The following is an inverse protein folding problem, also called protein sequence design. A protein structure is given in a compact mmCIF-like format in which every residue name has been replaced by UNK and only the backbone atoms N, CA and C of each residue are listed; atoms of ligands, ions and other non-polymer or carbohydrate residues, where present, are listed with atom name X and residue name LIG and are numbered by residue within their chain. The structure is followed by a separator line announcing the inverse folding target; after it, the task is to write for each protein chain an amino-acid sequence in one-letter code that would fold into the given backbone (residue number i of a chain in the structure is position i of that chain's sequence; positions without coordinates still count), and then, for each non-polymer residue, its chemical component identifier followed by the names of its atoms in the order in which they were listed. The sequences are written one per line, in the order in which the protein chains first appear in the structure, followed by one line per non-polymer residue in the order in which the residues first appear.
data_IF_452757743914
#
_entry.id   IF_452757743914
#
_cell.length_a   1.000
_cell.length_b   1.000
_cell.length_c   1.000
_cell.angle_alpha   90.00
_cell.angle_beta   90.00
_cell.angle_gamma   90.00
#
_symmetry.space_group_name_H-M   'P 1'
#
loop_
_entity.id
_entity.type
_entity.pdbx_description
1 polymer ?
#
# COMPACT_ATOMS: atom_id res chain seq x y z
N UNK A 1 13.04 11.14 2.29
CA UNK A 1 12.73 10.80 1.43
C UNK A 1 11.85 11.76 0.68
N UNK A 2 12.49 11.71 -0.29
CA UNK A 2 11.24 13.07 -1.42
C UNK A 2 10.67 12.01 -2.12
N UNK A 3 9.08 12.71 -1.73
CA UNK A 3 7.89 11.63 -3.16
C UNK A 3 7.16 12.82 -3.47
N UNK A 4 7.00 12.58 -5.32
CA UNK A 4 6.56 13.37 -5.70
C UNK A 4 5.17 13.71 -5.47
N UNK A 5 4.31 12.76 -5.26
CA UNK A 5 3.07 13.51 -4.38
C UNK A 5 2.84 12.91 -2.83
N UNK A 6 3.11 14.31 -2.12
CA UNK A 6 3.52 14.50 -0.84
C UNK A 6 1.96 14.65 -0.16
N UNK A 7 0.66 15.33 -1.04
CA UNK A 7 -0.28 14.74 0.06
C UNK A 7 -1.11 13.49 -0.18
N UNK A 8 -0.20 12.01 -0.67
CA UNK A 8 -0.19 10.76 -0.73
C UNK A 8 0.54 10.28 -0.12
N UNK A 9 1.45 10.84 0.91
CA UNK A 9 2.15 10.17 1.46
C UNK A 9 1.37 10.42 3.14
N UNK A 10 1.28 8.99 3.63
CA UNK A 10 0.90 8.45 4.75
C UNK A 10 1.85 7.73 5.55
N UNK A 11 2.12 8.53 7.01
CA UNK A 11 2.92 7.90 7.83
C UNK A 11 2.39 7.37 8.78
N UNK A 12 3.21 6.34 9.80
CA UNK A 12 2.42 6.04 10.89
C UNK A 12 3.68 6.09 12.12
N UNK A 13 3.53 6.64 13.25
CA UNK A 13 4.63 6.47 14.45
C UNK A 13 4.29 6.07 15.49
N UNK A 14 4.64 5.41 16.20
CA UNK A 14 5.04 4.77 17.57
C UNK A 14 4.47 6.23 18.69
N UNK A 15 4.37 5.58 20.05
CA UNK A 15 4.30 6.62 20.86
C UNK A 15 5.76 7.39 20.99
N UNK A 16 6.37 7.05 21.09
CA UNK A 16 7.62 7.19 20.85
C UNK A 16 8.41 8.37 19.87
N UNK A 17 7.15 8.51 18.48
CA UNK A 17 7.39 9.69 17.19
C UNK A 17 8.41 8.82 16.50
N UNK A 18 9.02 7.37 16.91
CA UNK A 18 9.93 6.72 15.86
C UNK A 18 8.03 6.05 14.63
N UNK A 19 9.16 6.14 13.25
CA UNK A 19 8.37 5.07 11.87
C UNK A 19 8.14 4.21 11.85
N UNK A 20 6.94 3.82 12.30
CA UNK A 20 6.65 2.37 12.39
C UNK A 20 6.09 1.73 11.16
N UNK A 21 5.75 2.74 9.65
CA UNK A 21 5.29 2.30 8.89
C UNK A 21 4.84 3.76 8.21
N UNK A 22 4.70 3.40 6.49
CA UNK A 22 4.54 3.98 5.45
C UNK A 22 3.94 3.73 4.70
N UNK A 23 2.66 4.44 3.52
CA UNK A 23 2.12 4.18 2.86
C UNK A 23 2.18 5.50 1.80
N UNK A 24 2.53 5.45 0.10
CA UNK A 24 2.62 6.31 -0.55
C UNK A 24 1.70 5.65 -1.55
N UNK A 25 1.13 6.78 -1.92
CA UNK A 25 -0.23 7.27 -3.33
C UNK A 25 0.83 7.78 -4.08
N UNK A 26 -0.47 7.69 -5.70
CA UNK A 26 -0.43 8.63 -6.46
C UNK A 26 -1.54 8.85 -7.11
N UNK A 27 -1.89 9.82 -7.84
CA UNK A 27 -3.28 9.51 -8.62
C UNK A 27 -2.53 10.36 -9.71
N UNK A 28 -3.63 9.07 -10.64
CA UNK A 28 -3.78 9.30 -12.53
C UNK A 28 -5.00 9.17 -13.06
N UNK A 29 -5.54 9.67 -13.79
CA UNK A 29 -6.86 9.75 -14.33
C UNK A 29 -7.58 9.58 -13.14
N UNK A 30 -8.30 10.33 -11.85
CA UNK A 30 -9.10 10.14 -11.58
C UNK A 30 -8.78 8.48 -10.36
N UNK A 31 -7.89 7.76 -10.10
CA UNK A 31 -7.47 6.89 -9.73
C UNK A 31 -6.15 7.17 -8.63
N UNK A 32 -7.00 7.08 -7.33
CA UNK A 32 -5.87 6.91 -6.76
C UNK A 32 -5.05 5.29 -6.48
N UNK A 33 -4.09 5.09 -6.70
CA UNK A 33 -2.93 3.97 -6.75
C UNK A 33 -1.98 4.01 -5.65
N UNK A 34 -2.35 3.64 -4.45
CA UNK A 34 -1.55 2.87 -3.19
C UNK A 34 -0.52 2.16 -3.96
N UNK A 35 1.15 2.77 -3.67
CA UNK A 35 2.08 1.95 -4.22
C UNK A 35 3.43 1.43 -3.71
N UNK A 36 3.58 1.69 -2.33
CA UNK A 36 4.40 1.55 -1.38
C UNK A 36 4.50 1.33 0.21
N UNK A 37 3.94 0.21 0.52
CA UNK A 37 3.45 0.11 1.86
C UNK A 37 4.31 -0.84 2.99
N UNK A 38 4.75 0.01 3.79
CA UNK A 38 5.79 -0.61 4.45
C UNK A 38 5.01 -0.83 6.07
N UNK A 39 5.37 -1.66 6.86
CA UNK A 39 4.15 -1.62 8.27
C UNK A 39 5.07 -2.74 8.86
N UNK A 40 5.12 -2.32 10.35
CA UNK A 40 5.73 -3.34 11.06
C UNK A 40 4.51 -4.35 11.77
N UNK A 41 3.41 -3.93 11.49
CA UNK A 41 1.96 -4.63 12.39
C UNK A 41 0.57 -4.61 11.28
N UNK A 42 0.03 -5.19 11.74
CA UNK A 42 -1.79 -5.13 10.87
C UNK A 42 -2.25 -3.42 11.28
N UNK A 43 -1.90 -3.57 12.43
CA UNK A 43 -2.90 -2.42 13.18
C UNK A 43 -1.85 -1.07 12.62
N UNK A 44 -0.93 -1.24 12.13
CA UNK A 44 -0.58 0.35 11.51
C UNK A 44 -0.72 -0.45 10.08
N UNK A 45 -0.62 -1.25 9.41
CA UNK A 45 -1.39 -1.63 7.96
C UNK A 45 -2.77 -0.89 7.69
N UNK A 46 -3.59 -1.10 8.89
CA UNK A 46 -5.17 -0.95 9.03
C UNK A 46 -4.97 1.16 8.95
N UNK A 47 -4.36 1.13 9.72
CA UNK A 47 -4.01 3.04 10.24
C UNK A 47 -4.08 3.64 8.85
N UNK A 48 -3.01 3.15 8.14
CA UNK A 48 -2.28 3.94 6.84
C UNK A 48 -3.51 4.21 5.83
N UNK A 49 -4.06 2.52 5.63
CA UNK A 49 -5.06 2.52 4.98
C UNK A 49 -6.25 3.18 4.92
N UNK A 50 -6.34 3.31 6.51
CA UNK A 50 -7.63 4.57 6.75
C UNK A 50 -7.27 6.01 6.48
N UNK A 51 -5.90 6.12 6.48
CA UNK A 51 -5.88 7.33 6.57
C UNK A 51 -5.78 7.95 4.91
N UNK A 52 -5.92 6.61 4.14
CA UNK A 52 -5.34 7.01 2.84
C UNK A 52 -7.10 6.90 2.29
N UNK A 53 -7.93 6.03 2.52
CA UNK A 53 -9.08 6.03 2.54
C UNK A 53 -10.40 7.54 3.06
N UNK A 54 -9.87 8.06 4.26
CA UNK A 54 -10.09 9.56 4.55
C UNK A 54 -9.83 10.50 3.40
N UNK A 55 -8.29 10.30 2.68
CA UNK A 55 -8.14 11.57 1.84
C UNK A 55 -8.73 10.98 0.44
N UNK A 56 -8.97 10.19 0.34
CA UNK A 56 -9.78 9.66 -0.78
C UNK A 56 -11.28 10.42 -0.93
N UNK A 57 -12.19 9.98 0.63
CA UNK A 57 -13.02 10.68 0.51
C UNK A 57 -12.91 12.31 0.52
N UNK A 58 -11.89 12.77 0.49
CA UNK A 58 -12.15 14.28 0.57
C UNK A 58 -11.46 14.67 -0.63
N UNK A 59 -10.87 14.23 -1.51
CA UNK A 59 -10.93 14.70 -2.71
C UNK A 59 -11.99 14.03 -4.33
N UNK A 60 -12.44 15.14 -4.56
CA UNK A 60 -13.69 15.06 -5.53
C UNK A 60 -13.10 14.27 -6.96
N UNK A 61 -11.99 14.89 -7.20
CA UNK A 61 -11.70 14.51 -8.38
C UNK A 61 -10.73 12.71 -8.49
N UNK A 62 -10.94 12.06 -7.01
CA UNK A 62 -10.55 10.61 -7.37
C UNK A 62 -11.96 10.16 -7.53
N UNK A 63 -11.89 9.15 -8.19
CA UNK A 63 -13.47 8.39 -8.29
C UNK A 63 -12.88 6.74 -7.53
N UNK A 64 -11.58 6.70 -7.68
CA UNK A 64 -11.47 5.03 -7.50
C UNK A 64 -10.27 4.63 -6.91
N UNK A 65 -9.46 4.00 -5.75
CA UNK A 65 -8.73 4.08 -5.19
C UNK A 65 -8.25 2.63 -5.35
N UNK A 66 -7.15 1.97 -5.54
CA UNK A 66 -6.30 0.95 -6.14
C UNK A 66 -5.18 0.61 -5.57
N UNK A 67 -4.75 -0.39 -4.92
CA UNK A 67 -3.88 -1.02 -3.98
C UNK A 67 -3.39 -2.51 -4.66
N UNK A 68 -2.55 -2.84 -5.07
CA UNK A 68 -1.72 -4.21 -5.29
C UNK A 68 -1.21 -4.35 -4.22
N UNK A 69 -0.74 -5.77 -3.67
CA UNK A 69 -0.79 -6.53 -2.48
C UNK A 69 -0.13 -7.79 -3.03
N UNK A 70 0.46 -8.39 -2.52
CA UNK A 70 1.37 -9.93 -2.61
C UNK A 70 -0.36 -11.07 -1.93
N UNK A 71 -0.40 -11.78 -2.65
CA UNK A 71 -1.54 -12.91 -2.44
C UNK A 71 -1.34 -13.77 -0.68
N UNK A 72 0.01 -13.76 -0.45
CA UNK A 72 0.55 -14.15 0.25
C UNK A 72 0.53 -13.77 1.72
N UNK A 73 0.22 -12.74 1.59
CA UNK A 73 0.32 -11.21 2.71
C UNK A 73 -1.18 -10.93 3.46
N UNK A 74 -0.97 -12.15 4.29
CA UNK A 74 -2.20 -12.47 5.26
C UNK A 74 -3.29 -11.10 5.70
N UNK A 75 -1.88 -10.14 6.24
CA UNK A 75 -2.17 -9.03 6.89
C UNK A 75 -2.94 -7.89 6.08
N UNK A 76 -2.26 -7.87 4.75
CA UNK A 76 -2.67 -6.95 3.20
C UNK A 76 -3.88 -7.53 3.21
N UNK A 77 -4.70 -8.83 3.03
CA UNK A 77 -5.77 -9.53 2.31
C UNK A 77 -6.53 -9.35 3.55
N UNK A 78 -6.46 -9.63 4.95
CA UNK A 78 -6.98 -9.44 5.93
C UNK A 78 -7.38 -7.58 6.47
N UNK A 79 -6.57 -6.82 5.56
CA UNK A 79 -6.67 -5.04 5.94
C UNK A 79 -8.01 -4.83 4.97
N UNK A 80 -7.66 -5.26 3.53
CA UNK A 80 -8.32 -5.20 2.57
C UNK A 80 -9.65 -5.57 2.54
N UNK A 81 -9.80 -6.69 3.14
CA UNK A 81 -11.64 -7.10 3.21
C UNK A 81 -11.84 -5.96 4.23
N UNK A 82 -11.10 -6.16 5.57
CA UNK A 82 -11.86 -4.81 6.65
C UNK A 82 -12.63 -3.59 5.60
N UNK A 83 -11.43 -2.89 5.35
CA UNK A 83 -11.99 -2.05 4.03
C UNK A 83 -13.03 -2.34 3.05
N UNK A 84 -13.80 -3.59 2.91
CA UNK A 84 -14.42 -3.75 1.68
C UNK A 84 -14.17 -3.44 -0.09
N UNK A 85 -12.74 -3.86 -0.10
CA UNK A 85 -12.08 -3.67 -1.08
C UNK A 85 -12.41 -5.23 -2.25
N UNK A 86 -12.56 -5.01 -3.43
CA UNK A 86 -13.03 -6.00 -3.99
C UNK A 86 -11.92 -5.93 -5.25
N UNK A 87 -11.17 -8.02 -5.22
CA UNK A 87 -10.66 -7.96 -5.77
C UNK A 87 -10.81 -7.78 -7.32
N UNK A 88 -9.69 -7.42 -8.23
CA UNK A 88 -10.07 -7.20 -9.56
C UNK A 88 -8.93 -7.64 -10.82
N UNK A 89 -7.98 -7.52 -10.07
CA UNK A 89 -7.16 -8.03 -11.16
C UNK A 89 -5.88 -8.94 -11.12
N UNK A 90 -5.32 -10.13 -10.97
CA UNK A 90 -4.04 -10.82 -10.67
C UNK A 90 -2.74 -9.90 -11.93
N UNK A 91 -1.57 -9.84 -11.17
CA UNK A 91 -0.16 -10.17 -11.45
C UNK A 91 0.99 -10.96 -11.07
N UNK A 92 1.44 -12.06 -12.15
CA UNK A 92 2.57 -12.68 -11.70
C UNK A 92 3.97 -12.12 -11.28
N UNK A 93 4.81 -12.75 -10.28
CA UNK A 93 6.04 -12.14 -9.77
C UNK A 93 6.79 -13.08 -10.38
N UNK A 94 7.51 -12.87 -11.24
CA UNK A 94 8.51 -14.15 -12.18
C UNK A 94 9.84 -13.57 -11.58
N UNK A 95 10.56 -14.65 -11.65
CA UNK A 95 12.12 -14.67 -11.43
C UNK A 95 12.84 -15.14 -12.46
N UNK A 96 14.05 -15.25 -13.02
CA UNK A 96 15.02 -15.58 -14.00
C UNK A 96 16.50 -15.26 -13.06
N UNK A 97 16.60 -16.71 -12.87
CA UNK A 97 17.33 -17.17 -11.72
C UNK A 97 17.23 -17.36 -10.44
N UNK A 98 18.36 -17.27 -9.55
CA UNK A 98 18.28 -17.45 -8.05
C UNK A 98 17.07 -16.51 -7.52
N UNK A 99 16.28 -17.38 -6.87
CA UNK A 99 15.13 -16.24 -6.03
C UNK A 99 15.87 -15.46 -4.86
N UNK A 100 15.86 -14.13 -4.84
CA UNK A 100 16.40 -13.27 -3.61
C UNK A 100 15.06 -13.07 -2.38
N UNK A 101 15.55 -13.40 -1.29
CA UNK A 101 14.19 -13.15 -0.17
C UNK A 101 14.21 -11.68 0.00
N UNK A 102 14.67 -10.74 -0.66
CA UNK A 102 14.76 -9.16 -0.12
C UNK A 102 13.33 -8.55 -0.53
N UNK A 103 12.75 -9.51 -1.82
CA UNK A 103 11.63 -8.63 -2.35
C UNK A 103 10.37 -9.41 -1.47
N UNK A 104 9.77 -10.40 -0.58
CA UNK A 104 8.75 -10.96 0.01
C UNK A 104 8.95 -10.82 1.55
N UNK A 105 9.41 -9.48 1.92
CA UNK A 105 9.30 -9.27 3.23
C UNK A 105 8.10 -9.47 3.96
N UNK A 106 7.38 -10.07 5.17
CA UNK A 106 6.15 -10.15 5.40
C UNK A 106 5.58 -8.58 5.87
N UNK A 107 6.56 -7.45 6.03
CA UNK A 107 6.48 -6.60 6.14
C UNK A 107 6.08 -5.39 5.00
N UNK A 108 6.04 -5.51 3.71
CA UNK A 108 5.21 -5.20 2.48
C UNK A 108 3.84 -5.33 2.62
N UNK A 109 3.11 -4.48 2.27
CA UNK A 109 1.55 -4.86 2.17
C UNK A 109 1.05 -4.38 1.06
N UNK A 110 1.83 -3.15 0.61
CA UNK A 110 1.52 -2.45 -0.82
C UNK A 110 2.68 -2.61 -2.02
N UNK A 111 1.85 -3.18 -3.08
CA UNK A 111 3.10 -2.74 -4.10
C UNK A 111 2.20 -2.30 -5.35
N UNK A 112 3.36 -1.38 -5.76
CA UNK A 112 3.05 -0.07 -6.90
C UNK A 112 2.71 -0.15 -8.30
N UNK A 113 3.97 -1.11 -8.74
CA UNK A 113 3.64 -1.22 -9.82
C UNK A 113 4.12 -2.39 -10.34
N UNK A 114 3.42 -3.37 -10.60
CA UNK A 114 4.10 -4.75 -11.00
C UNK A 114 5.41 -4.84 -11.95
N UNK A 115 5.59 -3.51 -12.82
CA UNK A 115 6.94 -3.52 -13.72
C UNK A 115 7.87 -3.07 -12.98
N UNK A 116 7.82 -2.55 -11.78
CA UNK A 116 8.86 -1.43 -10.83
C UNK A 116 9.71 -2.35 -9.65
N UNK A 117 8.64 -3.77 -9.40
CA UNK A 117 9.10 -4.76 -8.45
C UNK A 117 7.59 -5.06 -7.65
#
# INVERSE_FOLDING_TARGET
LYEEYPDYAFLASDPSGLIVGYLFGSTHKGILKLRAGISNSQATTVALVRQALQRFCEEPAVEQIKIGFLETSATAKAAMSFFGFQEQSHSFRMFLGEKSNATTSPSIFAIGDPAKG
#
